data_IF_700872665354
#
_entry.id   IF_700872665354
#
_cell.length_a   1.000
_cell.length_b   1.000
_cell.length_c   1.000
_cell.angle_alpha   90.00
_cell.angle_beta   90.00
_cell.angle_gamma   90.00
#
_symmetry.space_group_name_H-M   'P 1'
#
loop_
_entity.id
_entity.type
_entity.pdbx_description
1 polymer ?
#
# COMPACT_ATOMS: atom_id res chain seq x y z
N UNK A 1 -42.25 9.41 3.64
CA UNK A 1 -41.25 8.64 4.51
C UNK A 1 -39.52 9.03 3.91
N UNK A 2 -38.82 9.37 4.29
CA UNK A 2 -37.48 9.59 3.90
C UNK A 2 -36.83 8.22 4.31
N UNK A 3 -36.39 7.17 3.57
CA UNK A 3 -35.44 6.27 3.65
C UNK A 3 -33.75 6.85 3.97
N UNK A 4 -33.34 6.63 5.56
CA UNK A 4 -31.89 6.76 5.76
C UNK A 4 -31.38 5.51 5.20
N UNK A 5 -30.10 5.98 4.56
CA UNK A 5 -29.27 4.78 3.78
C UNK A 5 -27.95 4.96 5.14
N UNK A 6 -28.40 4.33 5.74
CA UNK A 6 -26.89 3.38 6.76
C UNK A 6 -25.78 3.28 6.06
N UNK A 7 -24.85 4.45 6.17
CA UNK A 7 -23.57 4.01 5.73
C UNK A 7 -22.87 2.79 6.49
N UNK A 8 -22.90 1.63 6.00
CA UNK A 8 -22.05 0.41 6.79
C UNK A 8 -20.59 1.30 6.64
N UNK A 9 -20.44 1.18 7.58
CA UNK A 9 -18.53 1.62 8.20
C UNK A 9 -18.29 0.32 7.68
N UNK A 10 -16.81 0.68 6.70
CA UNK A 10 -16.19 -0.81 6.55
C UNK A 10 -15.83 -1.72 7.47
N UNK A 11 -16.13 -2.77 7.61
CA UNK A 11 -15.81 -4.06 8.97
C UNK A 11 -14.16 -3.47 8.93
N UNK A 12 -13.68 -3.61 10.31
CA UNK A 12 -12.21 -3.90 10.41
C UNK A 12 -12.15 -5.48 9.89
N UNK A 13 -10.90 -5.15 8.84
CA UNK A 13 -10.93 -6.77 8.53
C UNK A 13 -9.66 -6.88 9.42
N UNK A 14 -10.15 -8.41 9.38
CA UNK A 14 -9.34 -9.52 10.61
C UNK A 14 -7.66 -9.01 9.97
N UNK A 15 -6.72 -9.10 11.19
CA UNK A 15 -5.47 -9.24 10.71
C UNK A 15 -5.20 -10.11 10.08
N UNK A 16 -4.47 -9.93 8.77
CA UNK A 16 -4.18 -10.85 7.94
C UNK A 16 -3.33 -12.09 8.63
N UNK A 17 -3.36 -13.19 8.68
CA UNK A 17 -1.78 -14.02 9.05
C UNK A 17 -0.65 -13.78 8.95
N UNK A 18 0.40 -13.52 9.25
CA UNK A 18 1.76 -13.14 9.46
C UNK A 18 1.74 -11.69 9.19
N UNK A 19 1.00 -11.16 9.99
CA UNK A 19 1.33 -9.42 10.44
C UNK A 19 2.21 -9.18 11.24
N UNK A 20 3.43 -8.33 10.66
CA UNK A 20 4.70 -8.07 10.85
C UNK A 20 4.85 -6.66 12.03
N UNK A 21 5.45 -6.89 12.77
CA UNK A 21 5.66 -5.32 13.62
C UNK A 21 6.32 -4.55 12.32
N UNK A 22 5.77 -3.28 12.08
CA UNK A 22 5.82 -2.22 11.11
C UNK A 22 5.60 -3.61 9.87
N UNK A 23 4.15 -3.77 9.64
CA UNK A 23 3.71 -5.22 8.66
C UNK A 23 4.57 -4.89 7.25
N UNK A 24 5.52 -3.69 6.89
CA UNK A 24 5.15 -3.51 5.44
C UNK A 24 6.40 -2.83 5.91
N UNK A 25 7.55 -2.13 4.76
CA UNK A 25 8.87 -1.86 4.86
C UNK A 25 8.43 -0.07 4.71
N UNK A 26 8.87 0.89 5.98
CA UNK A 26 8.66 2.22 5.99
C UNK A 26 9.33 3.24 4.84
N UNK A 27 10.69 2.55 4.14
CA UNK A 27 11.08 3.35 3.12
C UNK A 27 11.32 2.29 2.06
N UNK A 28 11.84 2.80 0.96
CA UNK A 28 11.65 2.17 -0.29
C UNK A 28 12.61 3.44 -1.04
N UNK A 29 14.18 2.37 -1.37
CA UNK A 29 14.68 3.16 -1.66
C UNK A 29 16.00 4.39 -1.24
N UNK A 30 15.06 4.44 0.46
CA UNK A 30 15.85 5.22 1.74
C UNK A 30 14.34 6.61 1.08
N UNK A 31 13.53 6.46 0.57
CA UNK A 31 12.29 7.21 0.58
C UNK A 31 11.28 6.89 1.58
N UNK A 32 10.61 8.15 1.76
CA UNK A 32 9.51 7.37 2.77
C UNK A 32 8.37 6.67 2.11
N UNK A 33 7.77 5.85 2.55
CA UNK A 33 6.29 5.03 1.97
C UNK A 33 5.23 5.37 3.02
N UNK A 34 4.15 5.41 2.13
CA UNK A 34 2.85 5.31 3.19
C UNK A 34 1.44 4.47 2.56
N UNK A 35 1.37 3.18 3.52
CA UNK A 35 0.76 2.47 2.89
C UNK A 35 -0.79 2.98 3.62
N UNK A 36 -1.89 2.50 2.96
CA UNK A 36 -3.39 2.82 2.61
C UNK A 36 -4.28 0.97 3.72
N UNK A 37 -3.02 0.43 4.09
CA UNK A 37 -3.27 -0.82 4.45
C UNK A 37 -4.12 -1.79 3.60
N UNK A 38 -4.41 -3.20 4.41
CA UNK A 38 -4.27 -4.09 3.36
C UNK A 38 -5.92 -4.17 2.89
N UNK A 39 -6.04 -4.84 1.96
CA UNK A 39 -7.28 -5.08 0.79
C UNK A 39 -7.55 -6.16 0.30
N UNK A 40 -8.60 -7.03 0.37
CA UNK A 40 -8.93 -8.38 -0.29
C UNK A 40 -9.90 -8.09 -1.75
N UNK A 41 -10.44 -6.93 -2.20
CA UNK A 41 -11.00 -6.39 -3.13
C UNK A 41 -10.45 -6.08 -4.62
N UNK A 42 -8.98 -6.33 -4.34
CA UNK A 42 -8.32 -6.21 -5.63
C UNK A 42 -8.76 -6.24 -6.78
N UNK A 43 -8.48 -4.88 -7.76
CA UNK A 43 -9.39 -5.75 -8.91
C UNK A 43 -8.44 -5.74 -10.16
N UNK A 44 -8.50 -6.36 -11.21
CA UNK A 44 -7.49 -6.51 -12.08
C UNK A 44 -7.26 -5.46 -13.33
N UNK A 45 -8.14 -4.74 -12.88
CA UNK A 45 -8.40 -2.99 -13.88
C UNK A 45 -6.52 -2.38 -13.79
N UNK A 46 -6.19 -2.44 -12.36
CA UNK A 46 -4.99 -1.46 -11.86
C UNK A 46 -3.62 -2.05 -12.16
N UNK A 47 -3.75 -2.89 -12.81
CA UNK A 47 -1.99 -3.24 -13.01
C UNK A 47 -2.01 -4.61 -13.78
N UNK A 48 -1.14 -5.36 -14.18
CA UNK A 48 -0.70 -6.45 -14.74
C UNK A 48 -1.04 -7.92 -13.66
N UNK A 49 -1.84 -8.23 -13.46
CA UNK A 49 -2.04 -9.51 -12.77
C UNK A 49 -0.97 -10.01 -11.88
N UNK A 50 -0.59 -10.31 -10.54
CA UNK A 50 0.06 -10.74 -9.90
C UNK A 50 0.06 -12.37 -10.89
N UNK A 51 1.19 -12.84 -10.51
CA UNK A 51 1.49 -14.53 -10.40
C UNK A 51 0.08 -15.46 -9.94
N UNK A 52 -0.76 -15.88 -10.42
CA UNK A 52 -2.09 -16.29 -9.98
C UNK A 52 -1.51 -17.38 -9.12
N UNK A 53 -0.55 -17.45 -8.86
CA UNK A 53 -0.01 -18.58 -7.73
C UNK A 53 1.27 -18.15 -7.64
N UNK A 54 1.25 -18.30 -5.86
CA UNK A 54 2.59 -17.91 -5.44
C UNK A 54 3.74 -17.89 -5.76
N UNK A 55 4.65 -17.22 -5.51
CA UNK A 55 6.19 -17.96 -6.52
C UNK A 55 6.84 -18.84 -5.07
N UNK A 56 6.67 -18.62 -4.19
CA UNK A 56 7.13 -19.74 -2.87
C UNK A 56 6.67 -20.75 -2.59
N UNK A 57 5.02 -20.66 -2.67
CA UNK A 57 4.33 -21.88 -2.08
C UNK A 57 3.28 -22.59 -3.35
N UNK A 58 3.06 -22.28 -4.35
CA UNK A 58 2.19 -22.42 -5.13
C UNK A 58 0.60 -22.38 -5.20
N UNK A 59 0.81 -21.30 -3.93
CA UNK A 59 -0.88 -21.19 -3.73
C UNK A 59 -1.25 -20.26 -5.06
N UNK A 60 -2.72 -20.62 -5.11
CA UNK A 60 -3.64 -20.28 -5.96
C UNK A 60 -5.16 -18.96 -5.10
N UNK A 61 -4.59 -19.00 -4.02
CA UNK A 61 -5.46 -18.29 -3.04
C UNK A 61 -5.03 -17.01 -3.40
N UNK A 62 -6.31 -15.72 -4.01
CA UNK A 62 -6.11 -14.85 -4.16
C UNK A 62 -6.10 -13.72 -2.87
N UNK A 63 -4.46 -13.00 -3.33
CA UNK A 63 -3.58 -12.63 -1.97
C UNK A 63 -4.19 -11.37 -1.48
N UNK A 64 -3.96 -10.82 -0.23
CA UNK A 64 -4.56 -9.59 0.48
C UNK A 64 -3.61 -8.63 -0.63
N UNK A 65 -3.90 -7.07 -0.44
CA UNK A 65 -3.41 -6.20 -1.59
C UNK A 65 -3.18 -5.16 -0.93
N UNK A 66 -1.95 -4.16 -1.00
CA UNK A 66 -2.34 -3.03 -0.40
C UNK A 66 -1.32 -2.00 -1.43
N UNK A 67 -1.81 -0.66 -1.67
CA UNK A 67 -1.55 0.36 -2.58
C UNK A 67 -0.99 1.26 -1.76
N UNK A 68 -0.08 1.73 -2.33
CA UNK A 68 0.91 2.52 -1.62
C UNK A 68 1.26 4.40 -2.48
N UNK A 69 2.05 4.83 -1.67
CA UNK A 69 2.73 6.17 -2.26
C UNK A 69 3.97 6.30 -1.80
N UNK A 70 5.20 6.47 -2.58
CA UNK A 70 6.10 6.86 -1.73
C UNK A 70 6.71 7.84 -2.80
N UNK A 71 7.73 8.73 -1.75
CA UNK A 71 7.91 10.30 -2.35
C UNK A 71 8.98 9.91 -2.71
N UNK A 72 8.92 10.89 -4.42
CA UNK A 72 9.75 11.04 -4.96
C UNK A 72 11.27 11.62 -4.42
N UNK A 73 10.95 12.47 -4.02
CA UNK A 73 11.78 13.30 -3.04
C UNK A 73 12.38 12.52 -1.55
N UNK A 74 14.01 12.27 -1.29
CA UNK A 74 14.24 11.54 -0.04
C UNK A 74 13.99 12.74 1.03
N UNK A 75 14.03 13.96 0.73
CA UNK A 75 13.99 15.06 1.58
C UNK A 75 12.27 15.06 2.68
N UNK A 76 11.09 14.27 1.57
CA UNK A 76 10.12 14.49 2.16
C UNK A 76 9.65 13.37 2.72
N UNK A 77 9.80 13.45 4.54
CA UNK A 77 9.37 12.70 5.36
C UNK A 77 7.90 12.33 5.34
N UNK A 78 7.76 11.15 6.25
CA UNK A 78 6.86 10.28 7.10
C UNK A 78 6.00 11.64 7.28
N UNK A 79 6.06 12.54 8.27
CA UNK A 79 5.76 13.27 8.80
C UNK A 79 4.71 14.55 8.15
N UNK A 80 5.75 14.52 7.02
CA UNK A 80 4.96 15.74 5.54
C UNK A 80 3.86 15.22 5.12
N UNK A 81 4.17 13.82 4.77
CA UNK A 81 3.30 13.06 4.50
C UNK A 81 1.78 13.05 4.69
N UNK A 82 2.25 12.53 6.24
CA UNK A 82 1.27 12.53 6.92
C UNK A 82 -0.01 14.09 7.16
N UNK A 83 1.29 15.13 7.65
CA UNK A 83 0.41 16.67 7.59
C UNK A 83 -0.67 17.06 6.22
N UNK A 84 -0.05 16.21 5.03
CA UNK A 84 -0.84 16.75 3.82
C UNK A 84 -1.66 15.99 3.93
N UNK A 85 -1.94 14.88 3.84
CA UNK A 85 -3.24 13.64 4.33
C UNK A 85 -4.21 14.35 5.86
N UNK A 86 -3.34 15.26 6.78
CA UNK A 86 -3.97 15.43 7.65
C UNK A 86 -4.66 16.41 7.00
N UNK A 87 -4.14 17.65 6.44
CA UNK A 87 -4.92 18.77 5.73
C UNK A 87 -5.80 18.44 4.38
N UNK A 88 -5.53 17.79 3.94
CA UNK A 88 -6.39 16.82 2.63
C UNK A 88 -7.76 16.43 3.39
N UNK A 89 -8.13 15.86 4.45
CA UNK A 89 -9.04 14.93 5.10
C UNK A 89 -10.04 16.47 5.98
N UNK A 90 -9.38 17.29 6.13
CA UNK A 90 -10.15 18.78 6.62
C UNK A 90 -10.73 19.14 5.19
N UNK A 91 -10.60 19.20 4.16
CA UNK A 91 -11.40 19.45 2.73
C UNK A 91 -12.64 18.94 2.43
N UNK A 92 -13.54 19.91 2.06
CA UNK A 92 -14.70 19.65 1.38
C UNK A 92 -14.00 18.26 0.35
N UNK A 93 -15.40 16.94 0.07
CA UNK A 93 -15.11 15.92 -0.78
C UNK A 93 -14.75 16.37 -2.14
N UNK A 94 -14.99 17.18 -2.64
CA UNK A 94 -14.65 17.70 -4.03
C UNK A 94 -13.32 18.06 -4.62
N UNK A 95 -13.02 18.75 -2.94
CA UNK A 95 -11.88 19.79 -2.83
C UNK A 95 -10.80 18.44 -2.47
N UNK A 96 -10.86 17.56 -1.46
CA UNK A 96 -9.84 16.58 -1.09
C UNK A 96 -9.56 15.95 -2.31
N UNK A 97 -10.27 15.37 -3.54
CA UNK A 97 -10.03 14.98 -4.68
C UNK A 97 -8.91 15.39 -5.51
N UNK A 98 -8.46 17.00 -5.19
CA UNK A 98 -8.04 17.51 -6.27
C UNK A 98 -6.93 18.43 -5.64
N UNK A 99 -6.70 17.97 -3.87
CA UNK A 99 -5.65 18.35 -3.18
C UNK A 99 -4.08 17.99 -4.30
N UNK A 100 -3.29 18.52 -3.91
CA UNK A 100 -1.89 18.10 -4.85
C UNK A 100 -1.29 19.47 -3.69
N UNK A 101 -0.25 18.57 -2.91
CA UNK A 101 0.60 19.37 -2.14
C UNK A 101 1.95 19.72 -3.13
N UNK A 102 1.41 20.97 -3.00
CA UNK A 102 3.04 22.08 -3.97
C UNK A 102 4.09 21.31 -3.65
N UNK A 103 4.70 20.99 -5.04
CA UNK A 103 6.39 20.45 -5.37
C UNK A 103 6.93 19.32 -4.48
N UNK A 104 5.59 18.46 -4.32
CA UNK A 104 5.74 17.02 -4.05
C UNK A 104 4.73 15.98 -5.07
N UNK A 105 6.06 14.95 -5.26
CA UNK A 105 5.72 14.01 -6.50
C UNK A 105 5.72 12.61 -5.53
N UNK A 106 5.05 11.89 -6.01
CA UNK A 106 4.38 10.31 -6.01
C UNK A 106 4.16 9.21 -7.07
N UNK A 107 4.96 8.27 -6.63
CA UNK A 107 4.86 6.77 -7.38
C UNK A 107 4.29 5.73 -6.61
N UNK A 108 3.89 5.09 -7.12
CA UNK A 108 2.57 3.78 -6.47
C UNK A 108 3.62 2.88 -6.43
N UNK A 109 3.86 1.90 -5.41
CA UNK A 109 3.78 0.36 -5.41
C UNK A 109 2.86 -0.41 -5.08
N UNK A 110 2.60 -1.44 -5.41
CA UNK A 110 1.57 -2.70 -4.99
C UNK A 110 2.06 -3.94 -3.97
N UNK A 111 1.74 -4.24 -3.54
CA UNK A 111 2.22 -5.49 -2.82
C UNK A 111 0.94 -6.14 -2.31
N UNK A 112 1.54 -7.65 -2.50
CA UNK A 112 0.23 -8.57 -2.70
C UNK A 112 1.04 -9.86 -1.78
N UNK A 113 0.49 -10.09 -0.91
CA UNK A 113 0.68 -11.11 0.48
C UNK A 113 -0.29 -12.27 0.30
N UNK A 114 0.53 -13.53 0.48
CA UNK A 114 0.38 -14.96 -0.14
C UNK A 114 -0.41 -15.19 1.14
N UNK A 115 -1.78 -15.53 1.49
CA UNK A 115 -2.38 -15.47 2.72
C UNK A 115 -2.05 -16.93 3.31
N UNK A 116 -1.04 -17.98 2.27
CA UNK A 116 -1.07 -19.38 2.92
C UNK A 116 0.11 -19.22 3.38
N UNK A 117 1.40 -18.64 3.09
CA UNK A 117 2.74 -18.47 3.41
C UNK A 117 3.21 -17.42 3.75
N UNK A 118 2.45 -15.80 3.71
CA UNK A 118 2.94 -14.59 4.03
C UNK A 118 3.88 -14.13 3.05
N UNK A 119 3.82 -15.02 1.99
CA UNK A 119 4.91 -13.84 0.93
C UNK A 119 4.35 -13.01 0.45
N UNK A 120 6.07 -11.79 0.46
CA UNK A 120 5.27 -10.84 -0.11
C UNK A 120 6.12 -10.42 -1.51
N UNK A 121 5.25 -9.84 -2.21
CA UNK A 121 5.82 -9.53 -3.58
C UNK A 121 5.34 -8.00 -3.85
N UNK A 122 6.33 -7.47 -4.37
CA UNK A 122 5.98 -5.84 -4.54
C UNK A 122 5.89 -5.72 -6.18
N UNK A 123 5.00 -4.84 -7.20
CA UNK A 123 4.80 -4.57 -8.00
C UNK A 123 5.08 -2.90 -8.35
N UNK A 124 6.09 -2.15 -8.91
CA UNK A 124 6.37 -0.71 -9.34
C UNK A 124 5.22 -0.20 -10.37
N UNK A 125 5.75 1.17 -10.49
CA UNK A 125 4.83 2.02 -11.48
C UNK A 125 5.31 1.49 -12.89
N UNK A 126 6.68 0.86 -12.91
CA UNK A 126 7.45 0.39 -14.22
C UNK A 126 6.83 -0.99 -14.04
N UNK A 127 6.36 -1.67 -13.57
CA UNK A 127 5.73 -2.96 -14.07
C UNK A 127 6.96 -4.14 -13.40
N UNK A 128 7.90 -3.18 -12.74
CA UNK A 128 8.78 -4.78 -12.22
C UNK A 128 8.93 -5.35 -11.01
N UNK A 129 8.96 -6.19 -10.88
CA UNK A 129 8.07 -6.89 -9.99
C UNK A 129 9.66 -7.20 -8.93
N UNK A 130 9.23 -7.10 -7.29
CA UNK A 130 10.04 -7.20 -6.56
C UNK A 130 9.74 -8.39 -5.37
N UNK A 131 10.65 -9.11 -4.82
CA UNK A 131 10.51 -9.80 -3.88
C UNK A 131 10.73 -9.43 -2.37
N UNK A 132 10.11 -9.23 -1.08
CA UNK A 132 10.49 -8.43 -0.19
C UNK A 132 11.03 -9.36 1.08
N UNK A 133 12.01 -9.79 1.43
CA UNK A 133 12.70 -10.69 2.39
C UNK A 133 12.59 -9.81 3.95
N UNK A 134 12.83 -10.55 4.66
CA UNK A 134 13.03 -10.47 6.12
C UNK A 134 13.77 -8.66 6.31
N UNK A 135 14.82 -8.67 5.69
CA UNK A 135 15.59 -7.34 5.97
C UNK A 135 15.15 -5.67 5.46
N UNK A 136 13.93 -6.44 4.06
CA UNK A 136 13.23 -4.98 4.27
C UNK A 136 12.60 -3.75 5.12
N UNK A 137 11.82 -4.97 5.88
CA UNK A 137 11.00 -4.86 7.10
C UNK A 137 11.60 -4.26 7.97
N UNK A 138 13.00 -3.91 8.36
CA UNK A 138 14.14 -3.13 8.77
C UNK A 138 13.99 -1.75 8.78
N UNK A 139 14.71 -1.06 9.93
CA UNK A 139 14.41 0.09 9.93
C UNK A 139 15.03 1.26 9.09
N UNK A 140 15.89 0.66 8.05
CA UNK A 140 16.11 1.21 6.15
C UNK A 140 15.55 1.00 5.26
N UNK A 141 14.18 0.25 5.53
CA UNK A 141 13.55 -0.50 4.58
C UNK A 141 14.10 -1.12 3.14
N UNK A 142 13.69 -1.35 2.63
CA UNK A 142 13.88 -1.81 1.03
C UNK A 142 14.98 -1.32 0.33
N UNK A 143 15.54 -2.28 -0.33
CA UNK A 143 16.59 -1.41 -1.25
C UNK A 143 16.98 -2.03 -2.28
N UNK A 144 17.38 -1.63 -3.52
CA UNK A 144 17.42 -2.29 -4.97
C UNK A 144 18.81 -3.29 -4.47
N UNK A 145 18.14 -4.39 -5.12
CA UNK A 145 19.48 -5.67 -5.16
C UNK A 145 19.57 -6.35 -6.56
#
# INVERSE_FOLDING_TARGET
MVARVRRVAPAAQPPLPFARVGDLPRFWDGRAVLWKGWRDDWDQRFAPRPAMECAACGSTTKPATTLDRVAESPLYSHAMMEADDAAAARLPPIARDRFKPRGRSFYRLMVFRCRDCGYDMVLDDTGSEWELDDDDYGPDGSWPR
#
